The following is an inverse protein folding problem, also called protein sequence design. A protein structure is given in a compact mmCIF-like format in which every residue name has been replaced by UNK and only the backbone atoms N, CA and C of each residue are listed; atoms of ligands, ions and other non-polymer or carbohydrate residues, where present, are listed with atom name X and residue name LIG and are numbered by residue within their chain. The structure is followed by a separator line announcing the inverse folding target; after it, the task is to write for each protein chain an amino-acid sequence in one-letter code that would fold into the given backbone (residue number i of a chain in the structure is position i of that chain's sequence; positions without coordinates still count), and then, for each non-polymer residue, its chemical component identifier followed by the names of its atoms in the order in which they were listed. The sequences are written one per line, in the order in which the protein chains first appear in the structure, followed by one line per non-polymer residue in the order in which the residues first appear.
data_IF_549825853219
#
_entry.id   IF_549825853219
#
_cell.length_a   1.000
_cell.length_b   1.000
_cell.length_c   1.000
_cell.angle_alpha   90.00
_cell.angle_beta   90.00
_cell.angle_gamma   90.00
#
_symmetry.space_group_name_H-M   'P 1'
#
loop_
_entity.id
_entity.type
_entity.pdbx_description
1 polymer ?
#
# COMPACT_ATOMS: atom_id res chain seq x y z
N UNK A 1 24.14 -9.76 -19.45
CA UNK A 1 22.60 -9.46 -19.69
C UNK A 1 22.04 -8.13 -19.28
N UNK A 2 22.40 -6.75 -19.40
CA UNK A 2 22.20 -5.43 -18.96
C UNK A 2 20.39 -5.48 -19.13
N UNK A 3 19.37 -5.31 -18.27
CA UNK A 3 18.25 -4.98 -18.66
C UNK A 3 18.11 -3.89 -19.54
N UNK A 4 17.19 -4.22 -20.66
CA UNK A 4 17.27 -2.94 -21.09
C UNK A 4 15.86 -1.90 -20.06
N UNK A 5 16.03 -0.66 -20.48
CA UNK A 5 15.02 0.03 -19.91
C UNK A 5 14.05 -0.04 -20.58
N UNK A 6 13.06 -0.69 -19.84
CA UNK A 6 11.40 -0.70 -20.45
C UNK A 6 11.09 0.32 -20.95
N UNK A 7 10.95 1.01 -21.98
CA UNK A 7 10.40 2.01 -23.33
C UNK A 7 9.36 2.96 -22.34
N UNK A 8 9.49 3.75 -21.68
CA UNK A 8 8.82 4.82 -20.85
C UNK A 8 7.45 4.93 -21.68
N UNK A 9 7.39 4.81 -23.16
CA UNK A 9 5.85 5.19 -23.85
C UNK A 9 5.39 3.84 -23.59
N UNK A 10 5.16 2.71 -22.97
CA UNK A 10 5.06 1.26 -22.89
C UNK A 10 5.18 0.78 -21.45
N UNK A 11 4.76 1.93 -20.34
CA UNK A 11 5.09 1.78 -19.07
C UNK A 11 4.13 3.07 -18.38
N UNK A 12 2.90 2.26 -18.05
CA UNK A 12 1.86 3.07 -17.26
C UNK A 12 2.09 2.91 -15.72
N UNK A 13 3.03 3.83 -15.02
CA UNK A 13 3.43 3.70 -13.72
C UNK A 13 1.96 4.15 -12.73
N UNK A 14 1.61 3.88 -11.65
CA UNK A 14 0.58 4.32 -10.69
C UNK A 14 0.99 4.21 -9.48
N UNK A 15 1.10 4.93 -8.45
CA UNK A 15 1.48 5.19 -7.51
C UNK A 15 1.10 5.69 -6.11
N UNK A 16 1.27 5.24 -5.15
CA UNK A 16 1.07 5.57 -3.56
C UNK A 16 2.28 5.84 -2.79
N UNK A 17 1.94 6.95 -2.01
CA UNK A 17 2.70 7.61 -0.99
C UNK A 17 2.00 6.43 0.88
N UNK A 18 2.85 5.63 0.96
CA UNK A 18 2.37 5.36 2.28
C UNK A 18 3.26 4.70 2.95
N UNK A 19 2.94 4.36 4.25
CA UNK A 19 4.34 3.76 5.37
C UNK A 19 5.56 4.34 5.08
N UNK A 20 5.09 5.67 4.53
CA UNK A 20 6.97 5.90 4.67
C UNK A 20 7.38 5.56 3.37
N UNK A 21 6.89 5.63 2.39
CA UNK A 21 7.76 4.85 1.54
C UNK A 21 6.98 5.00 0.41
N UNK A 22 7.20 4.65 -1.17
CA UNK A 22 6.60 4.81 -2.03
C UNK A 22 6.05 3.49 -2.77
N UNK A 23 4.86 3.42 -2.82
CA UNK A 23 4.30 2.09 -3.67
C UNK A 23 4.15 2.05 -5.02
N UNK A 24 4.43 1.69 -5.96
CA UNK A 24 3.97 1.35 -7.44
C UNK A 24 3.53 0.19 -7.93
N UNK A 25 2.96 0.54 -8.63
CA UNK A 25 2.49 -0.42 -9.85
C UNK A 25 2.45 -0.78 -11.37
N UNK A 26 3.36 -0.89 -11.96
CA UNK A 26 3.86 -0.56 -13.23
C UNK A 26 3.06 -1.83 -14.28
N UNK A 27 2.81 -0.90 -15.40
CA UNK A 27 1.35 -2.37 -15.99
C UNK A 27 2.22 -1.74 -17.51
N UNK A 28 1.34 -2.33 -18.64
CA UNK A 28 1.52 -2.33 -19.73
C UNK A 28 0.31 -1.22 -20.39
N UNK A 29 0.44 -0.10 -21.01
CA UNK A 29 -0.71 1.04 -21.31
C UNK A 29 -1.72 -0.08 -22.12
N UNK A 30 -3.17 -0.17 -21.46
CA UNK A 30 -4.11 -0.54 -21.28
C UNK A 30 -4.13 -2.21 -21.42
N UNK A 31 -3.37 -2.76 -21.31
CA UNK A 31 -3.21 -4.38 -21.01
C UNK A 31 -3.10 -4.29 -18.59
N UNK A 32 -3.83 -5.09 -18.53
CA UNK A 32 -5.03 -5.24 -18.82
C UNK A 32 -6.01 -4.02 -19.62
N UNK A 33 -7.66 -4.52 -19.95
CA UNK A 33 -7.88 -3.41 -19.47
C UNK A 33 -8.70 -2.67 -18.66
N UNK A 34 -8.83 -3.41 -17.21
CA UNK A 34 -9.09 -2.37 -16.24
C UNK A 34 -7.70 -2.28 -15.17
N UNK A 35 -6.40 -2.22 -15.79
CA UNK A 35 -5.32 -2.53 -15.13
C UNK A 35 -4.73 -0.97 -13.89
N UNK A 36 -5.50 -0.36 -14.75
CA UNK A 36 -5.51 1.60 -14.31
C UNK A 36 -6.06 0.68 -12.61
N UNK A 37 -7.58 0.86 -12.62
CA UNK A 37 -8.26 0.99 -11.70
C UNK A 37 -7.78 -0.76 -10.37
N UNK A 38 -7.28 -1.55 -11.16
CA UNK A 38 -6.99 -2.88 -10.39
C UNK A 38 -5.80 -2.28 -9.64
N UNK A 39 -5.05 -1.29 -9.92
CA UNK A 39 -3.81 -0.82 -9.61
C UNK A 39 -3.99 0.04 -8.08
N UNK A 40 -5.02 1.26 -8.65
CA UNK A 40 -5.24 1.84 -8.00
C UNK A 40 -5.89 1.15 -6.52
N UNK A 41 -6.79 0.21 -6.53
CA UNK A 41 -7.49 -0.71 -5.47
C UNK A 41 -6.30 -1.50 -5.47
N UNK A 42 -5.67 -2.14 -5.46
CA UNK A 42 -3.92 -2.53 -4.96
C UNK A 42 -3.42 -1.39 -4.01
N UNK A 43 -3.09 -0.20 -4.80
CA UNK A 43 -2.46 0.62 -3.65
C UNK A 43 -3.80 0.98 -2.76
N UNK A 44 -4.79 0.48 -2.78
CA UNK A 44 -5.48 1.42 -1.63
C UNK A 44 -6.13 0.12 -0.10
N UNK A 45 -5.54 -1.24 -1.12
CA UNK A 45 -5.06 -1.75 0.52
C UNK A 45 -3.79 -1.51 1.36
N UNK A 46 -2.38 -0.97 0.58
CA UNK A 46 -1.37 -0.36 1.05
C UNK A 46 -1.65 0.70 2.52
N UNK A 47 -2.58 1.74 1.79
CA UNK A 47 -3.29 2.75 2.69
C UNK A 47 -3.75 2.21 4.18
N UNK A 48 -4.74 0.97 3.64
CA UNK A 48 -5.49 0.38 4.53
C UNK A 48 -4.66 -0.32 5.92
N UNK A 49 -3.65 -0.71 5.13
CA UNK A 49 -2.98 -1.77 5.75
C UNK A 49 -1.61 -0.55 7.27
N UNK A 50 -1.54 0.54 6.51
CA UNK A 50 -0.65 1.58 7.38
C UNK A 50 -1.99 2.03 8.61
N UNK A 51 -3.10 1.94 8.40
CA UNK A 51 -3.90 2.38 9.38
C UNK A 51 -4.57 1.18 10.29
N UNK A 52 -3.67 0.06 10.10
CA UNK A 52 -3.66 -1.05 10.76
C UNK A 52 -2.60 -1.05 11.45
N UNK A 53 -1.29 -1.32 11.18
CA UNK A 53 0.17 -1.47 11.37
C UNK A 53 1.09 -0.52 11.49
N UNK A 54 0.87 0.72 11.47
CA UNK A 54 2.09 1.74 11.51
C UNK A 54 2.18 1.95 13.17
N UNK A 55 3.20 1.57 13.40
CA UNK A 55 3.62 2.15 14.62
C UNK A 55 3.77 3.73 14.99
N UNK A 56 3.80 4.69 13.87
CA UNK A 56 4.18 5.75 14.25
C UNK A 56 2.85 6.76 14.22
N UNK A 57 2.33 5.98 13.41
CA UNK A 57 0.85 6.81 13.44
C UNK A 57 -0.22 6.24 15.23
N UNK A 58 -0.47 6.90 15.73
CA UNK A 58 -1.22 6.86 17.01
C UNK A 58 -2.28 6.33 17.10
N UNK A 59 -3.11 6.40 16.02
CA UNK A 59 -4.43 5.95 15.76
C UNK A 59 -4.53 4.50 14.80
N UNK A 60 -3.12 4.02 15.00
CA UNK A 60 -3.14 2.49 14.54
C UNK A 60 -3.79 1.84 14.81
N UNK A 61 -4.47 0.58 14.66
CA UNK A 61 -4.69 -0.60 15.75
C UNK A 61 -3.63 -0.89 16.16
N UNK A 62 -2.55 -1.32 15.54
CA UNK A 62 -1.38 -1.92 16.11
C UNK A 62 -0.57 -0.91 17.24
N UNK A 63 -0.71 0.64 17.08
CA UNK A 63 -0.48 1.66 18.25
C UNK A 63 -1.42 1.67 19.18
N UNK A 64 -2.45 1.35 19.35
CA UNK A 64 -3.74 1.17 20.50
C UNK A 64 -3.55 -0.03 21.38
N UNK A 65 -3.10 -1.10 20.30
CA UNK A 65 -2.63 -2.26 21.29
C UNK A 65 -1.24 -2.09 21.81
N UNK A 66 -0.08 -1.67 21.20
CA UNK A 66 1.03 -1.43 21.97
C UNK A 66 0.65 -0.72 23.40
N UNK A 67 -0.12 0.66 23.30
CA UNK A 67 -0.62 1.32 24.00
C UNK A 67 -1.45 0.64 25.27
N UNK A 68 -2.00 -0.45 25.44
CA UNK A 68 -3.42 -0.41 26.11
C UNK A 68 -3.37 -1.89 26.45
N UNK A 69 -3.19 -3.16 25.38
CA UNK A 69 -3.46 -4.22 25.93
C UNK A 69 -2.44 -5.30 27.08
N UNK A 70 -1.63 -4.20 27.75
CA UNK A 70 -1.15 -5.04 28.99
C UNK A 70 -1.92 -4.43 29.78
N UNK A 71 -3.08 -3.72 29.96
CA UNK A 71 -4.53 -3.30 31.27
C UNK A 71 -5.84 -4.00 30.27
N UNK A 72 -5.93 -3.69 29.47
CA UNK A 72 -7.31 -4.18 28.93
C UNK A 72 -7.13 -4.97 27.75
N UNK A 73 -8.20 -5.96 27.20
CA UNK A 73 -8.49 -6.66 25.95
C UNK A 73 -8.77 -5.49 24.80
N UNK A 74 -7.73 -5.38 24.08
CA UNK A 74 -8.26 -4.37 22.42
C UNK A 74 -8.78 -5.26 21.28
N UNK A 75 -10.24 -4.82 21.00
CA UNK A 75 -10.91 -5.73 19.70
C UNK A 75 -9.74 -4.63 18.65
N UNK A 76 -9.74 -5.88 17.71
CA UNK A 76 -8.52 -6.13 16.47
C UNK A 76 -9.89 -6.78 15.21
N UNK A 77 -9.09 -5.43 14.31
CA UNK A 77 -10.18 -6.24 12.67
C UNK A 77 -9.93 -7.47 12.51
N UNK A 78 -10.61 -8.29 11.58
CA UNK A 78 -10.81 -9.47 11.34
C UNK A 78 -10.32 -9.70 9.81
#
# INVERSE_FOLDING_TARGET
MIPQPFDEDLLLEIGRDAMACRFEVLLHPGQPPQGPEIACKALDIVSYLEQLWSVYLPTSEFSIINARAHEIPVQVST
#
